data_IF_880805044293
#
_entry.id   IF_880805044293
#
_cell.length_a   1.000
_cell.length_b   1.000
_cell.length_c   1.000
_cell.angle_alpha   90.00
_cell.angle_beta   90.00
_cell.angle_gamma   90.00
#
_symmetry.space_group_name_H-M   'P 1'
#
loop_
_entity.id
_entity.type
_entity.pdbx_description
1 polymer ?
#
# COMPACT_ATOMS: atom_id res chain seq x y z
N UNK A 1 7.30 -30.78 4.19
CA UNK A 1 7.79 -29.48 4.78
C UNK A 1 7.61 -28.98 6.01
N UNK A 2 8.90 -28.72 5.93
CA UNK A 2 7.99 -28.14 8.18
C UNK A 2 7.47 -26.84 7.87
N UNK A 3 6.19 -26.91 8.39
CA UNK A 3 5.06 -25.74 8.24
C UNK A 3 5.86 -24.71 9.33
N UNK A 4 6.94 -24.65 9.65
CA UNK A 4 8.06 -23.51 10.90
C UNK A 4 8.11 -22.74 9.82
N UNK A 5 8.77 -23.45 9.21
CA UNK A 5 9.93 -22.71 8.30
C UNK A 5 9.23 -21.89 7.10
N UNK A 6 7.94 -22.13 6.50
CA UNK A 6 7.06 -21.66 5.60
C UNK A 6 5.92 -20.82 6.55
N UNK A 7 6.31 -20.50 8.07
CA UNK A 7 5.51 -19.55 8.12
C UNK A 7 6.83 -18.27 8.66
N UNK A 8 8.25 -19.01 8.46
CA UNK A 8 9.34 -17.54 8.56
C UNK A 8 9.55 -16.75 7.06
N UNK A 9 9.15 -17.94 6.52
CA UNK A 9 9.20 -17.24 4.90
C UNK A 9 8.09 -16.48 4.37
N UNK A 10 7.26 -16.56 4.65
CA UNK A 10 5.74 -15.82 4.44
C UNK A 10 6.08 -14.92 5.47
N UNK A 11 6.25 -14.77 6.63
CA UNK A 11 6.20 -13.23 7.31
C UNK A 11 7.75 -12.30 6.78
N UNK A 12 8.44 -13.65 6.48
CA UNK A 12 10.00 -12.30 5.97
C UNK A 12 9.47 -11.83 4.44
N UNK A 13 8.76 -12.32 3.55
CA UNK A 13 8.19 -12.06 2.60
C UNK A 13 7.28 -10.50 2.57
N UNK A 14 6.10 -10.71 3.60
CA UNK A 14 5.21 -9.85 3.81
C UNK A 14 5.95 -8.61 4.24
N UNK A 15 6.66 -8.97 5.41
CA UNK A 15 7.78 -7.05 5.62
C UNK A 15 8.41 -6.78 4.92
N UNK A 16 9.33 -7.66 4.15
CA UNK A 16 9.90 -6.72 2.52
C UNK A 16 8.66 -6.31 1.55
N UNK A 17 7.10 -6.62 1.53
CA UNK A 17 6.42 -6.28 0.63
C UNK A 17 5.90 -5.02 1.55
N UNK A 18 5.83 -5.27 3.02
CA UNK A 18 5.01 -3.58 3.98
C UNK A 18 6.37 -2.59 3.49
N UNK A 19 7.38 -3.11 3.86
CA UNK A 19 9.01 -1.84 3.32
C UNK A 19 8.64 -1.40 1.74
N UNK A 20 8.51 -2.10 1.16
CA UNK A 20 8.48 -1.47 -0.38
C UNK A 20 7.22 -0.63 -0.69
N UNK A 21 5.92 -0.75 -0.16
CA UNK A 21 5.24 -0.41 -0.25
C UNK A 21 5.44 0.97 0.34
N UNK A 22 5.63 1.38 1.40
CA UNK A 22 5.65 2.60 2.27
C UNK A 22 6.40 3.36 0.98
N UNK A 23 7.77 3.20 0.82
CA UNK A 23 9.06 3.49 -0.79
C UNK A 23 7.77 4.47 -1.29
N UNK A 24 6.73 3.09 -1.64
CA UNK A 24 5.97 3.46 -2.97
C UNK A 24 5.06 4.99 -2.46
N UNK A 25 4.20 4.76 -1.68
CA UNK A 25 3.47 5.79 -1.34
C UNK A 25 4.22 7.27 -0.69
N UNK A 26 5.56 6.80 -0.64
CA UNK A 26 6.53 8.00 -0.31
C UNK A 26 6.63 8.97 -1.75
N UNK A 27 7.02 7.73 -2.75
CA UNK A 27 6.97 8.41 -4.51
C UNK A 27 5.88 8.93 -4.78
N UNK A 28 4.31 8.07 -4.41
CA UNK A 28 3.78 8.47 -5.02
C UNK A 28 2.56 9.71 -4.62
N UNK A 29 2.87 10.19 -3.31
CA UNK A 29 2.42 11.65 -2.93
C UNK A 29 3.55 12.51 -3.36
N UNK A 30 4.94 12.04 -3.80
CA UNK A 30 5.61 13.36 -4.42
C UNK A 30 4.63 13.94 -5.36
N UNK A 31 3.68 13.27 -6.33
CA UNK A 31 3.12 14.34 -7.14
C UNK A 31 2.17 14.82 -7.01
N UNK A 32 1.78 14.62 -5.92
CA UNK A 32 1.42 15.97 -5.19
C UNK A 32 2.00 17.48 -4.94
N UNK A 33 3.05 17.11 -4.27
CA UNK A 33 4.10 18.13 -3.96
C UNK A 33 4.52 19.04 -5.36
N UNK A 34 4.26 18.48 -5.86
CA UNK A 34 4.58 19.45 -7.89
C UNK A 34 3.68 20.30 -7.45
N UNK A 35 4.15 21.89 -8.02
CA UNK A 35 3.76 23.19 -7.83
C UNK A 35 2.93 23.04 -9.03
N UNK A 36 3.44 22.51 -10.36
CA UNK A 36 2.83 22.61 -11.81
C UNK A 36 2.61 21.17 -11.98
N UNK A 37 1.62 20.39 -11.06
CA UNK A 37 0.13 18.76 -11.36
C UNK A 37 0.52 19.32 -13.02
N UNK A 38 0.66 18.60 -13.77
CA UNK A 38 0.10 18.15 -15.11
C UNK A 38 -1.66 17.98 -14.94
N UNK A 39 -2.60 18.56 -15.91
CA UNK A 39 -4.34 18.46 -15.28
C UNK A 39 -4.37 16.63 -15.91
N UNK A 40 -3.28 15.81 -16.46
CA UNK A 40 -3.74 14.79 -16.57
C UNK A 40 -2.44 13.65 -15.86
N UNK A 41 -3.00 12.80 -15.49
CA UNK A 41 -1.99 11.72 -14.91
C UNK A 41 -0.48 11.44 -15.85
N UNK A 42 0.38 11.14 -15.30
CA UNK A 42 1.46 11.02 -16.22
C UNK A 42 1.69 9.59 -16.19
N UNK A 43 2.21 9.07 -17.05
CA UNK A 43 2.80 7.44 -16.71
C UNK A 43 3.36 7.41 -15.58
N UNK A 44 4.39 7.83 -15.09
CA UNK A 44 4.64 7.25 -13.73
C UNK A 44 3.76 7.21 -12.83
N UNK A 45 2.79 8.29 -12.92
CA UNK A 45 2.24 8.38 -11.68
C UNK A 45 1.11 6.98 -11.65
N UNK A 46 0.93 6.73 -12.85
CA UNK A 46 -0.01 5.55 -13.47
C UNK A 46 0.63 4.37 -12.89
N UNK A 47 1.78 4.17 -13.13
CA UNK A 47 2.82 2.83 -13.21
C UNK A 47 2.65 3.05 -11.74
N UNK A 48 3.41 4.09 -10.84
CA UNK A 48 2.99 4.18 -9.39
C UNK A 48 2.12 3.35 -8.86
N UNK A 49 0.69 4.02 -9.03
CA UNK A 49 -0.45 3.54 -8.73
C UNK A 49 -0.71 2.04 -8.63
N UNK A 50 -0.78 1.43 -9.94
CA UNK A 50 -0.66 0.07 -10.38
C UNK A 50 0.10 -0.99 -9.73
N UNK A 51 1.31 -0.57 -9.37
CA UNK A 51 2.30 -1.27 -8.92
C UNK A 51 1.72 -1.20 -7.47
N UNK A 52 1.22 0.09 -6.34
CA UNK A 52 0.78 0.20 -5.61
C UNK A 52 -0.77 -0.45 -5.56
N UNK A 53 -1.58 -0.85 -6.39
CA UNK A 53 -2.57 -1.75 -6.20
C UNK A 53 -2.02 -3.20 -6.01
N UNK A 54 -1.17 -3.03 -6.99
CA UNK A 54 -0.64 -4.88 -7.09
C UNK A 54 0.00 -5.32 -6.08
N UNK A 55 0.88 -4.77 -5.23
CA UNK A 55 1.20 -5.03 -3.95
C UNK A 55 0.37 -5.02 -2.72
N UNK A 56 -0.54 -4.63 -2.70
CA UNK A 56 -1.17 -4.08 -1.47
C UNK A 56 -2.27 -5.61 -1.79
N UNK A 57 -2.53 -6.37 -3.23
CA UNK A 57 -3.06 -7.46 -3.85
C UNK A 57 -2.44 -8.44 -3.12
N UNK A 58 -1.38 -8.48 -3.47
CA UNK A 58 -0.42 -9.81 -3.26
C UNK A 58 0.13 -9.96 -1.45
N UNK A 59 -0.04 -8.97 -0.67
CA UNK A 59 0.06 -8.58 0.85
C UNK A 59 -1.59 -9.34 0.87
N UNK A 60 -2.60 -8.99 0.62
CA UNK A 60 -3.86 -10.10 1.03
C UNK A 60 -3.94 -11.18 0.84
N UNK A 61 -3.21 -11.71 -0.30
CA UNK A 61 -3.25 -13.24 -0.83
C UNK A 61 -2.17 -13.68 0.42
N UNK A 62 -1.23 -13.16 0.64
CA UNK A 62 0.27 -13.71 1.57
C UNK A 62 -0.05 -13.71 2.96
N UNK A 63 -1.05 -12.83 3.56
CA UNK A 63 -1.71 -12.93 4.51
C UNK A 63 -3.04 -13.71 4.73
N UNK A 64 -3.94 -14.06 3.64
CA UNK A 64 -4.76 -15.25 3.43
C UNK A 64 -4.27 -16.60 4.02
N UNK A 65 -2.53 -16.19 3.06
CA UNK A 65 -1.83 -17.85 3.28
C UNK A 65 -1.37 -18.02 4.74
N UNK A 66 -0.64 -16.92 5.50
CA UNK A 66 -0.37 -17.18 6.43
C UNK A 66 -1.87 -17.45 7.55
N UNK A 67 -2.83 -16.96 7.53
CA UNK A 67 -4.04 -17.20 8.13
C UNK A 67 -4.40 -18.53 7.87
N UNK A 68 -4.32 -18.89 6.76
CA UNK A 68 -4.98 -20.88 6.64
C UNK A 68 -3.45 -21.43 7.27
N UNK A 69 -2.25 -21.25 6.85
CA UNK A 69 -1.39 -22.09 7.59
C UNK A 69 -1.59 -22.18 9.46
N UNK A 70 -1.81 -20.98 10.21
CA UNK A 70 -2.17 -20.95 11.33
C UNK A 70 -3.23 -21.94 11.93
N UNK A 71 -4.15 -22.01 11.20
CA UNK A 71 -5.84 -22.40 10.78
C UNK A 71 -5.49 -23.95 11.04
N UNK A 72 -4.10 -24.47 9.93
CA UNK A 72 -4.40 -25.78 9.97
C UNK A 72 -2.95 -26.40 10.72
N UNK A 73 -2.40 -26.09 12.07
CA UNK A 73 -1.35 -25.79 13.27
C UNK A 73 -1.89 -25.81 14.50
N UNK A 74 -2.35 -26.95 15.57
CA UNK A 74 -2.69 -26.33 16.44
C UNK A 74 -1.74 -25.97 17.68
N UNK A 75 -0.05 -26.23 16.83
CA UNK A 75 0.68 -25.73 18.24
C UNK A 75 1.53 -24.36 16.99
N UNK A 76 0.66 -24.15 15.97
CA UNK A 76 1.02 -22.66 15.36
C UNK A 76 0.25 -21.79 16.04
N UNK A 77 -1.44 -22.35 15.95
CA UNK A 77 -2.17 -21.88 16.76
C UNK A 77 -2.03 -21.25 18.15
N UNK A 78 -1.53 -22.13 19.08
CA UNK A 78 -1.43 -22.07 20.50
C UNK A 78 -0.02 -20.82 20.70
N UNK A 79 0.29 -20.26 19.73
CA UNK A 79 1.46 -19.04 19.78
C UNK A 79 0.85 -17.82 19.42
N UNK A 80 0.28 -16.84 20.99
CA UNK A 80 -0.06 -15.43 20.94
C UNK A 80 1.02 -14.21 20.12
N UNK A 81 1.99 -15.10 20.00
CA UNK A 81 3.46 -14.05 19.02
C UNK A 81 2.64 -13.95 17.46
N UNK A 82 2.47 -15.46 17.21
CA UNK A 82 1.73 -15.40 15.92
C UNK A 82 0.32 -14.81 15.21
N UNK A 83 -0.14 -15.13 16.40
CA UNK A 83 -1.65 -14.45 16.10
C UNK A 83 -1.64 -13.24 16.28
N UNK A 84 -0.28 -12.64 16.49
CA UNK A 84 -0.46 -10.88 16.91
C UNK A 84 0.16 -10.40 15.49
N UNK A 85 1.40 -11.08 15.37
CA UNK A 85 1.51 -10.71 13.89
C UNK A 85 0.84 -10.54 12.62
N UNK A 86 -0.56 -11.91 12.74
CA UNK A 86 -1.12 -12.10 11.68
C UNK A 86 -1.89 -10.64 11.85
N UNK A 87 -2.43 -10.29 12.83
CA UNK A 87 -3.53 -9.18 13.53
C UNK A 87 -2.68 -8.19 12.99
N UNK A 88 -1.31 -7.37 13.41
CA UNK A 88 -0.61 -6.57 12.82
C UNK A 88 -0.78 -6.11 11.22
N UNK A 89 -0.60 -7.12 10.21
CA UNK A 89 -0.54 -7.17 9.18
C UNK A 89 -1.43 -6.94 8.49
N UNK A 90 -2.47 -7.34 8.83
CA UNK A 90 -4.31 -6.99 8.86
C UNK A 90 -4.50 -5.35 8.98
N UNK A 91 -3.89 -5.14 9.85
CA UNK A 91 -4.41 -3.64 10.31
C UNK A 91 -3.45 -2.98 9.50
N UNK A 92 -2.32 -3.14 9.45
CA UNK A 92 -1.00 -2.21 8.76
C UNK A 92 -1.68 -2.07 7.21
N UNK A 93 -2.34 -3.56 6.28
CA UNK A 93 -2.90 -3.47 5.11
C UNK A 93 -3.83 -2.64 5.15
N UNK A 94 -4.91 -2.48 6.06
CA UNK A 94 -6.17 -2.11 6.04
C UNK A 94 -6.21 -0.22 6.21
N UNK A 95 -5.01 -0.17 7.05
CA UNK A 95 -4.19 1.46 7.02
C UNK A 95 -3.16 1.71 5.44
N UNK A 96 -2.88 0.96 4.90
CA UNK A 96 -2.36 1.25 3.74
C UNK A 96 -2.78 1.33 2.42
N UNK A 97 -4.66 0.88 2.46
CA UNK A 97 -5.53 0.86 1.84
C UNK A 97 -5.96 2.46 2.07
N UNK A 98 -6.51 2.66 3.10
CA UNK A 98 -6.75 4.06 3.37
C UNK A 98 -5.79 4.90 3.09
N UNK A 99 -4.65 5.09 2.92
CA UNK A 99 -3.54 5.79 3.21
C UNK A 99 -3.15 6.02 1.18
N UNK A 100 -3.59 5.35 0.19
CA UNK A 100 -3.29 5.19 -1.27
C UNK A 100 -4.59 5.98 -1.48
N UNK A 101 -6.12 5.84 -1.04
CA UNK A 101 -7.01 6.77 -1.19
C UNK A 101 -6.83 8.03 -1.06
N UNK A 102 -6.23 8.59 0.46
CA UNK A 102 -5.99 10.06 0.76
C UNK A 102 -5.07 10.70 -0.15
N UNK A 103 -3.88 9.74 -0.63
CA UNK A 103 -2.91 10.09 -1.69
C UNK A 103 -3.40 10.40 -3.05
N UNK A 104 -4.46 9.65 -3.26
CA UNK A 104 -5.27 9.97 -4.42
C UNK A 104 -5.97 10.79 -4.41
N UNK A 105 -6.68 11.24 -3.31
CA UNK A 105 -7.59 12.31 -3.51
C UNK A 105 -7.26 13.74 -3.31
N UNK A 106 -5.66 13.75 -2.29
CA UNK A 106 -4.63 14.73 -2.33
C UNK A 106 -3.94 15.04 -3.48
N UNK A 107 -3.72 14.61 -4.53
CA UNK A 107 -3.04 14.67 -5.89
C UNK A 107 -4.59 15.36 -6.46
N UNK A 108 -5.65 14.64 -6.73
CA UNK A 108 -6.88 15.14 -7.44
C UNK A 108 -6.65 16.42 -7.07
N UNK A 109 -6.84 16.65 -5.59
CA UNK A 109 -7.03 18.46 -5.09
C UNK A 109 -6.15 19.32 -5.36
N UNK A 110 -4.90 18.67 -5.88
CA UNK A 110 -3.98 19.27 -6.02
C UNK A 110 -4.05 19.81 -7.71
N UNK A 111 -4.25 19.13 -8.66
CA UNK A 111 -4.70 19.06 -9.80
C UNK A 111 -6.06 20.71 -9.78
N UNK A 112 -6.94 19.73 -9.08
CA UNK A 112 -7.66 20.93 -9.34
C UNK A 112 -7.83 22.48 -9.10
N UNK A 113 -6.78 22.44 -7.68
CA UNK A 113 -6.15 24.35 -7.40
C UNK A 113 -5.53 24.41 -8.72
N UNK A 114 -4.71 23.55 -9.27
CA UNK A 114 -3.49 24.17 -10.07
C UNK A 114 -4.40 24.78 -11.88
N UNK A 115 -5.43 23.77 -11.72
CA UNK A 115 -6.46 24.20 -13.42
C UNK A 115 -7.30 25.29 -12.88
N UNK A 116 -7.61 25.79 -11.39
CA UNK A 116 -8.29 26.88 -11.26
C UNK A 116 -7.40 28.30 -11.01
N UNK A 117 -6.44 28.49 -10.87
CA UNK A 117 -5.52 29.03 -10.71
C UNK A 117 -4.25 29.64 -12.12
N UNK A 118 -4.73 28.71 -13.25
CA UNK A 118 -4.22 28.73 -14.85
C UNK A 118 -5.57 29.32 -14.96
N UNK A 119 -6.31 29.18 -15.14
CA UNK A 119 -8.38 29.66 -15.38
C UNK A 119 -8.12 31.45 -14.92
N UNK A 120 -7.64 31.51 -13.99
CA UNK A 120 -7.64 32.96 -12.89
C UNK A 120 -6.41 33.96 -13.91
N UNK A 121 -5.23 33.50 -14.14
CA UNK A 121 -4.04 33.55 -14.85
C UNK A 121 -4.03 34.56 -16.26
N UNK A 122 -5.58 33.86 -17.18
CA UNK A 122 -5.76 34.05 -18.57
C UNK A 122 -6.82 35.42 -18.60
N UNK A 123 -7.45 35.91 -17.28
CA UNK A 123 -8.54 36.69 -17.74
C UNK A 123 -7.89 38.22 -17.01
N UNK A 124 -6.46 38.23 -16.74
CA UNK A 124 -6.11 39.88 -16.69
C UNK A 124 -5.51 40.16 -17.83
#
# INVERSE_FOLDING_TARGET
MNKQNDWFNLIYVETKKERTTETLFHTYSQFAAVSNIPPKPSEDERSTEMKLQEILEKRETLISQLSRLLDSDSSLTASATRQNNLTRHREILLDHRRELSRIRSSISEARNRANLLSNKRIIC
#
